data_IF_996594920712
#
_entry.id   IF_996594920712
#
_cell.length_a   1.000
_cell.length_b   1.000
_cell.length_c   1.000
_cell.angle_alpha   90.00
_cell.angle_beta   90.00
_cell.angle_gamma   90.00
#
_symmetry.space_group_name_H-M   'P 1'
#
loop_
_entity.id
_entity.type
_entity.pdbx_description
1 polymer ?
#
# COMPACT_ATOMS: atom_id res chain seq x y z
N UNK A 1 -4.81 103.83 -11.83
CA UNK A 1 -5.34 102.60 -12.65
C UNK A 1 -4.05 101.52 -12.50
N UNK A 2 -5.32 100.54 -11.97
CA UNK A 2 -4.75 99.31 -10.88
C UNK A 2 -4.10 98.36 -12.18
N UNK A 3 -3.01 97.81 -11.91
CA UNK A 3 -2.52 96.60 -11.94
C UNK A 3 -1.97 95.94 -11.61
N UNK A 4 -2.57 94.72 -11.58
CA UNK A 4 -2.91 93.84 -10.40
C UNK A 4 -1.37 92.67 -11.18
N UNK A 5 -0.67 92.39 -9.42
CA UNK A 5 0.74 91.40 -9.68
C UNK A 5 0.36 89.97 -8.77
N UNK A 6 0.60 89.06 -9.80
CA UNK A 6 -0.11 88.01 -9.24
C UNK A 6 1.37 87.40 -8.17
N UNK A 7 0.34 86.42 -7.14
CA UNK A 7 1.80 86.27 -5.94
C UNK A 7 1.51 84.71 -5.99
N UNK A 8 1.96 83.38 -6.66
CA UNK A 8 1.76 82.47 -6.57
C UNK A 8 1.76 82.10 -4.50
N UNK A 9 1.45 81.23 -4.13
CA UNK A 9 1.23 80.50 -3.03
C UNK A 9 1.78 79.32 -3.02
N UNK A 10 2.99 79.26 -2.01
CA UNK A 10 4.09 78.14 -1.30
C UNK A 10 2.86 77.20 -1.31
N UNK A 11 2.99 76.24 -1.70
CA UNK A 11 1.92 75.15 -0.94
C UNK A 11 3.48 74.26 -0.08
N UNK A 12 2.83 73.93 1.20
CA UNK A 12 3.22 73.13 2.50
C UNK A 12 3.25 71.74 2.20
N UNK A 13 4.95 70.80 2.29
CA UNK A 13 5.01 69.64 2.01
C UNK A 13 4.19 69.02 3.10
N UNK A 14 3.33 68.06 2.32
CA UNK A 14 2.25 66.77 3.28
C UNK A 14 3.26 65.77 3.89
N UNK A 15 3.40 65.77 5.23
CA UNK A 15 3.66 64.66 5.96
C UNK A 15 3.41 63.41 5.21
N UNK A 16 4.13 62.28 4.22
CA UNK A 16 4.22 61.20 4.23
C UNK A 16 4.09 60.49 4.93
N UNK A 17 2.95 59.41 5.79
CA UNK A 17 3.00 58.63 6.78
C UNK A 17 3.99 57.53 6.21
N UNK A 18 4.53 56.98 6.23
CA UNK A 18 5.24 55.50 6.02
C UNK A 18 4.43 54.76 7.06
N UNK A 19 3.28 53.87 6.94
CA UNK A 19 3.38 52.95 7.13
C UNK A 19 3.88 51.60 6.50
N UNK A 20 4.58 51.39 7.50
CA UNK A 20 5.58 49.74 8.04
C UNK A 20 4.40 48.98 7.87
N UNK A 21 4.41 48.13 6.59
CA UNK A 21 3.84 47.06 6.39
C UNK A 21 4.45 45.89 7.01
N UNK A 22 3.45 45.63 8.51
CA UNK A 22 4.70 44.21 9.31
C UNK A 22 4.42 42.94 8.66
N UNK A 23 5.52 42.33 7.91
CA UNK A 23 5.75 41.33 7.39
C UNK A 23 5.38 40.57 8.06
N UNK A 24 4.27 39.52 7.62
CA UNK A 24 3.87 38.24 8.52
C UNK A 24 4.58 37.83 8.09
N UNK A 25 5.12 36.68 9.47
CA UNK A 25 5.71 35.81 9.38
C UNK A 25 5.05 34.52 8.87
N UNK A 26 4.82 33.96 7.81
CA UNK A 26 4.53 32.86 7.36
C UNK A 26 5.02 31.56 8.71
N UNK A 27 3.73 30.90 9.28
CA UNK A 27 3.60 30.19 9.92
C UNK A 27 4.07 29.05 9.01
N UNK A 28 5.75 28.56 9.84
CA UNK A 28 6.29 27.09 8.94
C UNK A 28 5.20 26.07 9.83
N UNK A 29 4.68 26.02 8.57
CA UNK A 29 3.23 24.47 9.13
C UNK A 29 4.16 23.04 8.76
N UNK A 30 4.65 22.57 9.72
CA UNK A 30 5.39 21.52 9.68
C UNK A 30 4.94 20.01 8.74
N UNK A 31 5.39 19.34 7.92
CA UNK A 31 4.65 18.35 7.49
C UNK A 31 3.91 17.64 8.12
N UNK A 32 2.83 17.10 8.02
CA UNK A 32 2.53 15.74 8.63
C UNK A 32 3.07 14.64 8.65
N UNK A 33 3.12 14.45 7.13
CA UNK A 33 4.24 12.83 7.29
C UNK A 33 5.82 13.16 6.07
N UNK A 34 6.47 11.85 5.73
CA UNK A 34 7.58 12.68 5.32
C UNK A 34 7.07 12.86 3.70
N UNK A 35 7.89 13.36 3.09
CA UNK A 35 8.23 14.01 1.90
C UNK A 35 8.51 12.59 0.91
N UNK A 36 8.26 12.14 -0.17
CA UNK A 36 8.50 11.39 -0.94
C UNK A 36 10.26 10.97 -1.25
N UNK A 37 11.29 12.22 -1.82
CA UNK A 37 12.59 12.11 -0.72
C UNK A 37 12.59 11.50 0.39
N UNK A 38 11.91 12.16 1.23
CA UNK A 38 12.98 11.26 2.88
C UNK A 38 12.02 9.48 2.83
N UNK A 39 10.98 9.20 2.65
CA UNK A 39 10.76 8.24 2.18
C UNK A 39 11.49 7.01 1.18
N UNK A 40 11.66 7.60 0.21
CA UNK A 40 13.08 7.08 -0.44
C UNK A 40 14.39 7.08 -0.09
N UNK A 41 15.14 8.03 0.79
CA UNK A 41 15.98 7.79 1.60
C UNK A 41 15.99 7.01 2.74
N UNK A 42 14.55 6.94 3.44
CA UNK A 42 14.78 6.11 5.14
C UNK A 42 14.59 4.55 4.67
N UNK A 43 14.51 4.69 2.93
CA UNK A 43 14.14 2.99 2.73
C UNK A 43 15.77 2.29 2.05
N UNK A 44 16.22 3.21 1.33
CA UNK A 44 17.54 3.26 0.63
C UNK A 44 18.62 3.06 1.70
N UNK A 45 18.22 3.63 3.10
CA UNK A 45 19.47 3.88 4.16
C UNK A 45 18.82 2.84 5.37
N UNK A 46 17.96 1.85 4.89
CA UNK A 46 17.04 1.23 5.59
C UNK A 46 18.30 -0.44 5.96
N UNK A 47 18.73 -0.08 6.74
CA UNK A 47 19.76 -1.40 7.21
C UNK A 47 18.79 -2.29 8.55
N UNK A 48 18.57 -3.88 8.54
CA UNK A 48 17.47 -4.47 8.93
C UNK A 48 18.65 -5.23 10.17
N UNK A 49 17.93 -4.91 11.55
CA UNK A 49 18.60 -5.30 12.92
C UNK A 49 18.90 -6.86 12.46
N UNK A 50 20.03 -7.16 12.57
CA UNK A 50 20.78 -8.80 12.14
C UNK A 50 19.73 -9.94 13.40
N UNK A 51 19.79 -9.62 14.34
CA UNK A 51 19.08 -10.19 15.14
C UNK A 51 17.68 -10.65 15.00
N UNK A 52 16.99 -9.81 14.18
CA UNK A 52 15.93 -10.16 13.52
C UNK A 52 15.66 -10.91 12.17
N UNK A 53 17.04 -10.95 11.72
CA UNK A 53 16.65 -11.28 9.88
C UNK A 53 16.01 -12.83 10.02
N UNK A 54 16.77 -13.15 11.19
CA UNK A 54 15.53 -15.03 11.24
C UNK A 54 14.54 -14.73 11.08
N UNK A 55 13.77 -14.10 12.15
CA UNK A 55 12.34 -13.92 12.55
C UNK A 55 11.64 -13.30 10.76
N UNK A 56 12.17 -12.58 10.34
CA UNK A 56 11.51 -11.54 9.02
C UNK A 56 11.75 -12.60 8.21
N UNK A 57 13.08 -13.49 7.94
CA UNK A 57 12.66 -14.48 6.54
C UNK A 57 12.05 -15.42 7.02
N UNK A 58 11.45 -16.07 8.57
CA UNK A 58 10.50 -17.00 8.59
C UNK A 58 9.57 -16.67 7.79
N UNK A 59 9.23 -15.16 8.39
CA UNK A 59 7.85 -14.64 8.10
C UNK A 59 6.87 -14.56 6.37
N UNK A 60 8.43 -14.25 6.13
CA UNK A 60 8.35 -13.97 4.50
C UNK A 60 7.87 -15.50 4.27
N UNK A 61 8.75 -16.32 3.99
CA UNK A 61 8.66 -18.12 4.09
C UNK A 61 7.42 -18.46 3.97
N UNK A 62 6.96 -18.11 5.32
CA UNK A 62 5.68 -19.50 5.97
C UNK A 62 4.60 -18.79 5.44
N UNK A 63 4.46 -16.94 5.64
CA UNK A 63 3.35 -16.78 5.54
C UNK A 63 3.06 -16.05 4.32
N UNK A 64 4.05 -15.47 3.51
CA UNK A 64 3.94 -13.89 2.48
C UNK A 64 3.79 -14.98 1.18
N UNK A 65 5.48 -15.88 1.24
CA UNK A 65 5.77 -16.72 0.16
C UNK A 65 4.41 -17.35 -0.76
N UNK A 66 3.96 -18.34 0.62
CA UNK A 66 2.62 -19.37 0.25
C UNK A 66 1.99 -19.17 -0.33
N UNK A 67 1.52 -17.56 0.15
CA UNK A 67 -0.09 -16.81 0.10
C UNK A 67 0.54 -15.94 -1.08
N UNK A 68 1.45 -16.10 -2.18
CA UNK A 68 1.07 -14.46 -3.03
C UNK A 68 0.01 -15.04 -4.12
N UNK A 69 -0.46 -15.64 -4.32
CA UNK A 69 -1.15 -15.95 -5.68
C UNK A 69 -2.24 -15.24 -5.19
N UNK A 70 -2.73 -15.87 -3.94
CA UNK A 70 -4.07 -15.06 -3.03
C UNK A 70 -3.36 -13.72 -3.11
N UNK A 71 -2.71 -13.14 -2.23
CA UNK A 71 -2.49 -11.51 -2.69
C UNK A 71 -2.96 -10.75 -4.26
N UNK A 72 -2.50 -11.76 -5.33
CA UNK A 72 -2.16 -11.50 -6.87
C UNK A 72 -3.37 -11.73 -7.01
N UNK A 73 -4.30 -12.51 -6.34
CA UNK A 73 -5.95 -12.46 -7.27
C UNK A 73 -6.90 -11.42 -6.63
N UNK A 74 -6.33 -10.96 -5.37
CA UNK A 74 -7.50 -9.72 -4.65
C UNK A 74 -6.57 -8.88 -5.35
N UNK A 75 -5.20 -8.33 -5.55
CA UNK A 75 -5.06 -7.06 -6.33
C UNK A 75 -6.00 -7.32 -7.72
N UNK A 76 -5.93 -8.24 -8.40
CA UNK A 76 -6.92 -8.54 -9.86
C UNK A 76 -8.39 -8.33 -9.72
N UNK A 77 -9.21 -8.67 -8.77
CA UNK A 77 -10.32 -8.21 -8.07
C UNK A 77 -10.74 -7.03 -7.66
N UNK A 78 -9.93 -6.51 -7.24
CA UNK A 78 -10.01 -4.44 -6.74
C UNK A 78 -9.81 -4.40 -8.31
N UNK A 79 -9.02 -4.51 -9.04
CA UNK A 79 -8.88 -3.74 -10.53
C UNK A 79 -10.11 -4.05 -11.36
N UNK A 80 -10.77 -5.17 -11.20
CA UNK A 80 -11.97 -5.45 -11.80
C UNK A 80 -11.81 -6.53 -13.01
N UNK A 81 -10.01 -7.33 -12.83
CA UNK A 81 -9.77 -8.07 -13.56
C UNK A 81 -10.45 -9.52 -13.32
N UNK A 82 -10.69 -10.29 -14.24
CA UNK A 82 -10.86 -11.71 -13.50
C UNK A 82 -9.95 -12.66 -13.13
N UNK A 83 -9.50 -13.53 -12.25
CA UNK A 83 -8.53 -14.18 -11.89
C UNK A 83 -7.79 -14.89 -13.29
N UNK A 84 -6.94 -14.89 -13.83
CA UNK A 84 -6.77 -15.98 -15.00
C UNK A 84 -6.53 -17.12 -14.41
N UNK A 85 -7.63 -18.27 -15.07
CA UNK A 85 -7.81 -19.50 -14.06
C UNK A 85 -6.86 -20.36 -14.88
N UNK A 86 -5.57 -20.51 -14.41
CA UNK A 86 -4.52 -21.26 -14.86
C UNK A 86 -4.49 -21.91 -13.36
N UNK A 87 -5.32 -22.85 -12.78
CA UNK A 87 -5.05 -23.81 -12.10
C UNK A 87 -6.39 -24.77 -12.16
N UNK A 88 -6.13 -25.66 -12.32
CA UNK A 88 -6.97 -27.11 -12.70
C UNK A 88 -7.64 -26.82 -11.29
N UNK A 89 -9.19 -26.46 -11.67
CA UNK A 89 -10.24 -26.42 -10.23
C UNK A 89 -11.76 -26.87 -11.01
N UNK A 90 -11.67 -28.42 -10.73
CA UNK A 90 -13.03 -28.53 -11.07
C UNK A 90 -13.87 -28.22 -10.50
N UNK A 91 -14.93 -27.18 -10.36
CA UNK A 91 -15.93 -26.59 -9.78
C UNK A 91 -16.91 -26.90 -10.21
N UNK A 92 -18.21 -28.49 -10.46
CA UNK A 92 -18.85 -28.58 -11.05
C UNK A 92 -20.00 -27.65 -10.94
N UNK A 93 -20.18 -26.23 -12.16
CA UNK A 93 -21.50 -25.59 -12.09
C UNK A 93 -22.37 -26.27 -13.58
N UNK A 94 -23.24 -27.25 -12.96
CA UNK A 94 -24.58 -27.42 -14.48
C UNK A 94 -25.81 -27.21 -14.29
N UNK A 95 -26.27 -25.85 -14.91
CA UNK A 95 -27.49 -25.67 -14.90
C UNK A 95 -28.12 -26.85 -15.88
N UNK A 96 -28.79 -27.40 -16.27
CA UNK A 96 -29.23 -28.65 -17.07
C UNK A 96 -29.77 -28.02 -18.41
N UNK A 97 -29.31 -27.72 -19.31
CA UNK A 97 -30.14 -28.27 -20.86
C UNK A 97 -28.92 -28.65 -21.91
N UNK A 98 -29.38 -30.08 -21.81
CA UNK A 98 -28.98 -30.96 -23.05
C UNK A 98 -29.33 -30.52 -24.49
N UNK A 99 -28.29 -29.79 -25.66
CA UNK A 99 -28.60 -29.43 -26.89
C UNK A 99 -26.77 -30.43 -27.30
N UNK A 100 -27.16 -31.22 -28.26
CA UNK A 100 -26.25 -32.37 -29.10
C UNK A 100 -25.60 -32.00 -30.00
N UNK A 101 -24.49 -31.36 -30.21
CA UNK A 101 -23.58 -30.98 -31.47
C UNK A 101 -21.97 -31.62 -31.35
N UNK A 102 -22.05 -32.37 -32.53
CA UNK A 102 -20.49 -32.99 -32.30
C UNK A 102 -19.74 -31.67 -32.72
N UNK A 103 -18.21 -31.73 -31.94
CA UNK A 103 -17.55 -30.68 -32.80
C UNK A 103 -16.80 -30.71 -33.59
N UNK A 104 -16.34 -30.18 -34.62
CA UNK A 104 -15.48 -29.84 -35.69
C UNK A 104 -14.40 -29.06 -35.48
N UNK A 105 -13.20 -29.91 -35.08
CA UNK A 105 -11.67 -29.76 -35.45
C UNK A 105 -10.96 -29.04 -36.13
N UNK A 106 -10.57 -28.09 -36.58
CA UNK A 106 -9.79 -27.16 -36.84
C UNK A 106 -8.59 -26.79 -35.84
N UNK A 107 -7.31 -27.38 -36.49
CA UNK A 107 -5.90 -27.70 -35.99
C UNK A 107 -5.37 -26.64 -36.89
N UNK A 108 -5.11 -25.03 -35.90
CA UNK A 108 -3.99 -24.28 -36.16
C UNK A 108 -2.60 -24.55 -35.95
N UNK A 109 -2.26 -25.04 -35.67
CA UNK A 109 -0.64 -25.18 -35.36
C UNK A 109 0.35 -24.79 -36.22
N UNK A 110 1.07 -23.94 -35.64
CA UNK A 110 2.33 -23.07 -36.08
C UNK A 110 2.67 -22.01 -35.24
N UNK A 111 3.12 -22.44 -34.04
CA UNK A 111 3.86 -21.40 -33.08
C UNK A 111 5.48 -22.20 -33.11
N UNK A 112 6.38 -21.09 -33.55
CA UNK A 112 7.87 -21.65 -33.69
C UNK A 112 8.41 -21.90 -32.61
N UNK A 113 7.70 -21.50 -30.93
CA UNK A 113 8.44 -21.69 -29.97
C UNK A 113 8.04 -22.47 -28.85
N UNK A 114 6.96 -23.72 -29.01
CA UNK A 114 6.28 -24.77 -28.97
C UNK A 114 7.22 -25.68 -27.81
N UNK A 115 7.66 -26.20 -27.17
CA UNK A 115 8.65 -27.21 -26.51
C UNK A 115 7.75 -27.88 -25.75
N UNK A 116 7.30 -28.64 -25.97
CA UNK A 116 6.60 -30.02 -25.56
C UNK A 116 6.34 -29.92 -24.01
N UNK A 117 5.23 -29.70 -23.51
CA UNK A 117 5.37 -29.54 -22.36
C UNK A 117 5.35 -31.65 -21.40
N UNK A 118 7.10 -31.76 -21.02
CA UNK A 118 6.73 -32.94 -20.42
C UNK A 118 6.20 -32.70 -18.50
N UNK A 119 5.34 -33.53 -18.82
CA UNK A 119 4.37 -33.74 -17.49
C UNK A 119 5.22 -34.74 -16.42
N UNK A 120 6.52 -33.72 -16.03
CA UNK A 120 6.95 -34.31 -14.97
C UNK A 120 6.23 -33.97 -13.44
N UNK A 121 6.56 -34.65 -12.40
CA UNK A 121 6.00 -34.32 -11.53
C UNK A 121 6.70 -33.32 -10.40
N UNK A 122 7.90 -32.44 -11.04
CA UNK A 122 8.20 -31.89 -10.51
C UNK A 122 8.25 -30.53 -11.45
N UNK A 123 7.18 -29.54 -11.00
CA UNK A 123 7.30 -28.76 -11.94
C UNK A 123 8.34 -27.49 -11.49
N UNK A 124 9.80 -27.38 -11.38
CA UNK A 124 10.32 -25.75 -11.68
C UNK A 124 9.93 -24.65 -12.19
N UNK A 125 8.65 -23.99 -11.52
CA UNK A 125 8.51 -22.57 -11.53
C UNK A 125 9.67 -21.76 -12.09
N UNK A 126 9.76 -21.40 -13.41
CA UNK A 126 10.84 -20.30 -14.02
C UNK A 126 11.03 -19.14 -13.00
N UNK A 127 12.22 -19.09 -12.42
CA UNK A 127 11.85 -17.56 -11.58
C UNK A 127 12.00 -16.63 -12.00
N UNK A 128 12.22 -16.26 -14.01
CA UNK A 128 11.87 -15.50 -14.35
C UNK A 128 10.65 -15.17 -15.27
N UNK A 129 9.72 -16.28 -15.11
CA UNK A 129 7.82 -15.95 -15.33
C UNK A 129 7.07 -15.29 -14.31
N UNK A 130 7.99 -15.04 -13.01
CA UNK A 130 7.66 -14.55 -11.70
C UNK A 130 7.46 -13.30 -11.96
N UNK A 131 9.30 -12.42 -12.51
CA UNK A 131 9.72 -10.99 -12.58
C UNK A 131 9.12 -10.37 -13.58
N UNK A 132 8.43 -11.28 -14.70
CA UNK A 132 7.87 -10.61 -15.78
C UNK A 132 6.65 -10.26 -15.68
N UNK A 133 5.64 -10.99 -14.87
CA UNK A 133 4.54 -10.82 -14.35
C UNK A 133 4.67 -9.07 -13.32
N UNK A 134 5.87 -9.25 -12.62
CA UNK A 134 6.10 -7.72 -11.54
C UNK A 134 6.08 -6.63 -12.86
N UNK A 135 6.69 -6.77 -14.11
CA UNK A 135 7.52 -5.78 -14.79
C UNK A 135 6.08 -5.11 -15.55
N UNK A 136 4.92 -5.77 -15.96
CA UNK A 136 3.99 -5.69 -16.94
C UNK A 136 2.86 -4.50 -15.99
N UNK A 137 3.01 -4.68 -14.65
CA UNK A 137 2.33 -4.43 -13.14
C UNK A 137 2.10 -2.54 -12.96
N UNK A 138 3.14 -2.17 -13.88
CA UNK A 138 2.96 -0.56 -14.43
C UNK A 138 2.02 0.06 -14.49
N UNK A 139 1.18 0.13 -13.70
CA UNK A 139 -0.23 1.21 -14.09
C UNK A 139 -0.89 1.20 -13.18
N UNK A 140 -2.23 0.53 -12.86
CA UNK A 140 -3.33 1.10 -11.55
C UNK A 140 -3.54 0.25 -10.60
N UNK A 141 -2.69 -0.85 -10.88
CA UNK A 141 -3.04 -2.46 -9.90
C UNK A 141 -2.25 -2.53 -8.95
N UNK A 142 -3.09 -2.64 -7.70
CA UNK A 142 -2.44 -2.64 -6.08
C UNK A 142 -1.34 -3.64 -5.84
N UNK A 143 0.55 -3.50 -6.03
CA UNK A 143 0.96 -4.74 -5.52
C UNK A 143 0.66 -5.69 -4.66
N UNK A 144 0.58 -7.20 -5.07
CA UNK A 144 0.48 -8.02 -4.20
C UNK A 144 1.21 -8.00 -2.84
N UNK A 145 2.40 -7.60 -2.84
CA UNK A 145 3.33 -7.19 -1.83
C UNK A 145 2.87 -6.33 -0.76
N UNK A 146 2.42 -5.20 -1.13
CA UNK A 146 1.38 -4.09 -0.37
C UNK A 146 0.69 -4.81 0.32
N UNK A 147 -0.30 -6.00 -0.50
CA UNK A 147 -1.65 -6.42 0.16
C UNK A 147 -1.14 -7.07 1.39
N UNK A 148 -0.08 -7.96 1.33
CA UNK A 148 0.68 -8.57 2.32
C UNK A 148 0.75 -8.03 3.32
N UNK A 149 1.90 -7.16 2.92
CA UNK A 149 2.10 -5.87 4.26
C UNK A 149 0.74 -5.62 5.01
N UNK A 150 -0.22 -5.10 4.27
CA UNK A 150 -1.48 -4.92 4.97
C UNK A 150 -2.13 -5.52 5.72
N UNK A 151 -2.37 -7.34 5.61
CA UNK A 151 -2.57 -8.08 5.69
C UNK A 151 -1.63 -8.63 7.29
N UNK A 152 -0.60 -8.34 7.26
CA UNK A 152 0.18 -8.50 8.58
C UNK A 152 -0.37 -7.38 9.50
N UNK A 153 -0.13 -6.37 9.25
CA UNK A 153 -0.56 -5.13 9.99
C UNK A 153 -1.95 -5.19 10.52
N UNK A 154 -3.04 -5.64 9.86
CA UNK A 154 -3.86 -5.84 10.31
C UNK A 154 -4.68 -6.85 10.92
N UNK A 155 -4.15 -8.00 10.55
CA UNK A 155 -4.43 -9.25 10.73
C UNK A 155 -3.52 -10.36 11.06
N UNK A 156 -2.33 -9.89 11.66
CA UNK A 156 -0.65 -11.09 11.74
C UNK A 156 -1.22 -12.22 10.79
N UNK A 157 -1.65 -12.04 9.69
CA UNK A 157 -1.68 -13.23 7.96
C UNK A 157 -2.85 -13.95 8.87
N UNK A 158 -3.70 -13.87 9.63
CA UNK A 158 -5.11 -14.58 9.95
C UNK A 158 -6.24 -14.30 8.84
N UNK A 159 -5.95 -15.47 7.57
CA UNK A 159 -7.10 -15.37 7.04
C UNK A 159 -8.67 -15.12 7.78
N UNK A 160 -8.78 -15.41 8.74
CA UNK A 160 -10.16 -15.36 9.66
C UNK A 160 -10.89 -14.36 9.95
N UNK A 161 -9.91 -13.75 9.43
CA UNK A 161 -10.43 -11.75 10.19
C UNK A 161 -10.52 -11.03 8.71
N UNK A 162 -11.42 -9.65 8.71
CA UNK A 162 -11.48 -8.87 7.93
C UNK A 162 -10.40 -7.86 7.87
N UNK A 163 -9.66 -7.31 6.52
CA UNK A 163 -8.87 -6.38 6.32
C UNK A 163 -9.09 -5.38 6.90
N UNK A 164 -10.41 -5.23 7.06
CA UNK A 164 -10.51 -3.72 7.66
C UNK A 164 -10.28 -3.31 8.86
N UNK A 165 -9.96 -4.19 10.19
CA UNK A 165 -9.87 -3.90 11.16
C UNK A 165 -9.75 -5.42 11.81
N UNK A 166 -9.80 -6.08 11.76
CA UNK A 166 -9.53 -7.90 12.55
C UNK A 166 -10.28 -7.95 12.69
N UNK A 167 -11.74 -7.73 12.87
CA UNK A 167 -12.82 -8.37 13.26
C UNK A 167 -12.96 -9.90 12.88
N UNK A 168 -13.72 -10.92 13.38
CA UNK A 168 -13.48 -11.89 12.99
C UNK A 168 -14.45 -12.17 11.01
N UNK A 169 -14.57 -13.11 10.36
CA UNK A 169 -15.02 -12.83 8.60
C UNK A 169 -16.47 -13.77 9.14
N UNK A 170 -16.62 -14.02 10.48
CA UNK A 170 -18.54 -14.85 11.30
C UNK A 170 -19.59 -13.85 11.39
N UNK A 171 -19.23 -12.59 11.62
CA UNK A 171 -20.17 -11.49 11.44
C UNK A 171 -19.47 -10.14 10.82
N UNK A 172 -20.69 -9.44 10.17
CA UNK A 172 -20.10 -7.84 9.88
C UNK A 172 -18.89 -7.60 10.84
N UNK A 173 -17.74 -6.50 10.69
CA UNK A 173 -17.39 -5.51 11.52
C UNK A 173 -17.96 -4.81 12.26
N UNK A 174 -17.76 -4.77 13.60
CA UNK A 174 -18.29 -4.04 14.66
C UNK A 174 -17.29 -2.36 14.86
N UNK A 175 -16.38 -2.97 14.67
CA UNK A 175 -15.15 -2.04 14.53
C UNK A 175 -15.44 -0.90 13.72
N UNK A 176 -14.88 -0.13 13.21
CA UNK A 176 -14.55 0.84 12.45
C UNK A 176 -13.58 0.35 11.30
N UNK A 177 -14.57 0.24 9.88
CA UNK A 177 -15.44 0.90 9.53
C UNK A 177 -16.70 -0.49 9.87
N UNK A 178 -17.81 0.06 10.57
CA UNK A 178 -19.02 -1.06 11.00
C UNK A 178 -19.56 -1.43 9.75
N UNK A 179 -20.70 -2.58 9.67
CA UNK A 179 -21.04 -3.15 8.98
C UNK A 179 -20.47 -2.85 7.68
N UNK A 180 -19.36 -3.87 7.45
CA UNK A 180 -18.53 -4.39 6.55
C UNK A 180 -18.14 -5.92 6.15
N UNK A 181 -17.95 -6.56 5.45
CA UNK A 181 -18.22 -5.56 3.67
C UNK A 181 -19.56 -5.76 3.14
N UNK A 182 -19.57 -5.31 2.15
CA UNK A 182 -20.85 -5.15 1.32
C UNK A 182 -21.40 -5.88 0.20
N UNK A 183 -21.06 -7.65 0.42
CA UNK A 183 -21.52 -8.17 -0.64
C UNK A 183 -22.86 -8.67 -0.34
N UNK A 184 -23.46 -9.12 -1.45
CA UNK A 184 -24.53 -9.93 -2.18
C UNK A 184 -25.27 -10.90 -1.04
N UNK A 185 -24.53 -11.48 0.09
CA UNK A 185 -24.79 -12.34 1.28
C UNK A 185 -24.80 -12.08 2.29
N UNK A 186 -25.57 -12.60 3.34
CA UNK A 186 -24.97 -12.37 4.61
C UNK A 186 -23.61 -13.48 5.48
N UNK A 187 -23.14 -13.17 6.37
CA UNK A 187 -21.96 -13.95 6.28
C UNK A 187 -22.27 -15.58 6.84
N UNK A 188 -21.07 -16.49 6.90
CA UNK A 188 -19.91 -15.75 6.86
C UNK A 188 -19.04 -15.32 5.59
N UNK A 189 -18.49 -14.58 5.35
CA UNK A 189 -17.50 -14.02 4.65
C UNK A 189 -16.16 -14.39 4.18
N UNK A 190 -15.60 -15.02 3.15
CA UNK A 190 -14.17 -14.89 2.65
C UNK A 190 -13.46 -13.81 2.96
N UNK A 191 -12.06 -14.45 3.05
CA UNK A 191 -11.19 -13.21 3.40
C UNK A 191 -10.78 -12.35 2.22
N UNK A 192 -11.01 -12.70 0.85
CA UNK A 192 -10.66 -11.97 -0.37
C UNK A 192 -12.05 -10.88 -0.61
N UNK A 193 -12.92 -11.42 -0.77
CA UNK A 193 -14.43 -10.61 0.08
C UNK A 193 -14.29 -9.53 0.64
N UNK A 194 -13.65 -9.49 1.91
CA UNK A 194 -13.68 -8.52 2.76
C UNK A 194 -12.49 -7.82 2.23
N UNK A 195 -11.33 -8.10 1.75
CA UNK A 195 -10.26 -7.40 1.32
C UNK A 195 -10.42 -6.38 0.29
N UNK A 196 -11.21 -7.00 -1.09
CA UNK A 196 -11.43 -6.28 -2.02
C UNK A 196 -12.39 -5.05 -1.51
N UNK A 197 -13.64 -5.37 -0.65
CA UNK A 197 -14.49 -4.74 0.03
C UNK A 197 -13.52 -3.36 0.67
N UNK A 198 -12.79 -3.38 1.60
CA UNK A 198 -11.79 -2.99 2.30
C UNK A 198 -10.74 -1.81 1.47
N UNK A 199 -10.03 -2.39 0.41
CA UNK A 199 -9.62 -2.04 -0.47
C UNK A 199 -9.88 -0.93 -1.59
N UNK A 200 -11.02 -1.17 -1.91
CA UNK A 200 -12.29 -0.17 -2.81
C UNK A 200 -12.33 0.87 -1.85
N UNK A 201 -13.07 0.55 -0.55
CA UNK A 201 -13.28 1.01 0.35
C UNK A 201 -12.04 2.62 1.01
N UNK A 202 -11.29 1.91 0.93
CA UNK A 202 -9.87 3.16 0.65
C UNK A 202 -9.40 3.49 -0.61
N UNK A 203 -10.43 3.19 -1.39
CA UNK A 203 -10.05 4.08 -2.97
C UNK A 203 -8.92 3.20 -3.26
N UNK A 204 -7.94 2.15 -3.05
CA UNK A 204 -6.97 2.35 -3.44
C UNK A 204 -7.06 1.34 -4.97
N UNK A 205 -7.64 0.94 -5.40
CA UNK A 205 -8.11 0.97 -6.75
C UNK A 205 -8.27 2.23 -7.49
N UNK A 206 -7.82 3.48 -7.38
CA UNK A 206 -8.54 4.50 -7.86
C UNK A 206 -6.32 5.15 -7.82
N UNK A 207 -5.64 4.30 -7.62
CA UNK A 207 -4.07 4.69 -7.34
C UNK A 207 -3.22 4.50 -8.76
N UNK A 208 -2.96 5.06 -9.69
CA UNK A 208 -2.17 4.91 -10.55
C UNK A 208 -0.59 4.83 -10.95
N UNK A 209 -0.09 5.24 -9.31
CA UNK A 209 1.16 4.60 -9.25
C UNK A 209 1.54 3.96 -8.33
N UNK A 210 1.93 2.84 -7.96
CA UNK A 210 2.31 2.22 -7.19
C UNK A 210 4.46 2.22 -6.67
N UNK A 211 4.61 3.52 -6.81
CA UNK A 211 6.07 3.90 -6.41
C UNK A 211 6.22 3.30 -4.77
N UNK A 212 7.51 3.60 -4.75
CA UNK A 212 7.75 3.46 -3.16
C UNK A 212 7.26 4.58 -1.93
N UNK A 213 7.30 6.06 -2.16
CA UNK A 213 6.61 6.03 -1.85
C UNK A 213 5.27 6.28 -1.41
N UNK A 214 4.55 6.01 -2.50
CA UNK A 214 3.25 5.42 -2.00
C UNK A 214 2.86 4.19 -1.49
N UNK A 215 3.47 3.36 -1.96
CA UNK A 215 3.78 1.82 -1.10
C UNK A 215 3.94 2.18 0.88
N UNK A 216 5.16 2.96 1.20
CA UNK A 216 5.24 3.29 2.35
C UNK A 216 4.25 4.10 3.21
N UNK A 217 4.07 5.10 2.35
CA UNK A 217 2.88 6.38 2.82
C UNK A 217 1.35 5.46 3.57
N UNK A 218 1.20 4.90 2.09
CA UNK A 218 0.10 4.08 2.12
C UNK A 218 0.05 2.99 3.94
N UNK A 219 0.78 1.93 3.41
CA UNK A 219 1.26 1.68 4.92
C UNK A 219 0.97 2.11 5.97
N UNK A 220 1.50 3.44 6.05
CA UNK A 220 1.55 3.60 7.30
C UNK A 220 -0.44 4.33 7.27
N UNK A 221 -0.40 4.74 6.50
CA UNK A 221 -1.55 5.78 6.70
C UNK A 221 -2.71 4.48 7.39
N UNK A 222 -2.47 3.54 7.04
CA UNK A 222 -3.38 2.34 8.01
C UNK A 222 -3.53 2.84 9.77
N UNK A 223 -2.57 2.99 10.13
CA UNK A 223 -2.35 3.01 12.06
C UNK A 223 -2.11 4.37 12.00
N UNK A 224 -2.16 5.77 10.61
CA UNK A 224 -1.65 7.07 11.21
C UNK A 224 -0.74 7.50 11.16
N UNK A 225 -0.54 8.98 10.52
CA UNK A 225 0.70 9.44 10.80
C UNK A 225 0.81 10.20 11.70
N UNK A 226 0.60 9.64 13.60
CA UNK A 226 0.97 10.43 14.50
C UNK A 226 2.54 10.37 15.31
N UNK A 227 2.99 9.29 14.37
CA UNK A 227 4.54 9.00 14.79
C UNK A 227 5.10 10.61 14.41
N UNK A 228 5.30 10.87 12.97
CA UNK A 228 6.04 11.91 12.52
C UNK A 228 5.01 13.50 12.97
N UNK A 229 4.04 13.16 12.65
CA UNK A 229 3.11 14.69 13.19
C UNK A 229 3.40 15.02 14.20
N UNK A 230 3.74 14.38 15.76
CA UNK A 230 3.49 14.77 16.75
C UNK A 230 4.46 14.25 17.41
N UNK A 231 5.08 13.42 17.02
CA UNK A 231 6.36 13.30 18.18
C UNK A 231 7.66 13.39 16.95
N UNK A 232 8.21 13.32 16.06
CA UNK A 232 9.20 13.50 14.80
C UNK A 232 9.92 12.63 14.80
N UNK A 233 9.13 11.13 15.20
CA UNK A 233 9.74 10.38 14.76
C UNK A 233 9.11 8.86 13.77
N UNK A 234 10.29 8.53 13.09
CA UNK A 234 10.19 7.44 12.12
C UNK A 234 9.03 5.86 12.70
N UNK A 235 7.49 6.24 12.37
CA UNK A 235 6.65 5.26 12.50
C UNK A 235 7.11 3.29 12.63
N UNK A 236 6.83 2.91 13.79
CA UNK A 236 7.56 1.56 14.20
C UNK A 236 6.48 0.98 13.57
N UNK A 237 5.12 0.82 12.81
CA UNK A 237 4.78 0.22 11.81
C UNK A 237 5.43 -0.40 10.85
N UNK A 238 6.37 0.76 10.37
CA UNK A 238 7.01 0.87 8.83
C UNK A 238 8.80 0.20 9.13
N UNK A 239 9.49 0.53 10.31
CA UNK A 239 11.07 0.92 10.37
C UNK A 239 11.17 -0.01 12.02
N UNK A 240 10.51 -0.63 12.71
CA UNK A 240 10.55 -1.71 13.83
C UNK A 240 11.70 -2.85 12.96
N UNK A 241 12.70 -2.85 14.09
CA UNK A 241 13.70 -3.88 13.44
C UNK A 241 14.58 -3.00 12.45
N UNK A 242 14.81 -2.36 12.37
CA UNK A 242 15.86 -1.45 11.23
C UNK A 242 16.91 -0.20 12.29
N UNK A 243 17.59 0.38 11.97
CA UNK A 243 18.30 1.53 12.20
C UNK A 243 17.79 2.80 12.10
N UNK A 244 16.07 2.83 11.40
CA UNK A 244 15.49 3.93 11.33
C UNK A 244 14.16 3.78 12.23
N UNK A 245 14.21 3.37 13.21
CA UNK A 245 13.68 3.33 14.93
C UNK A 245 14.80 2.80 15.80
N UNK A 246 14.43 3.48 17.01
CA UNK A 246 15.43 2.78 18.19
C UNK A 246 13.67 2.70 19.34
N UNK A 247 12.91 3.72 19.04
CA UNK A 247 11.56 3.61 20.65
C UNK A 247 10.86 4.57 20.06
N UNK A 248 10.01 4.42 20.91
CA UNK A 248 8.70 5.76 21.07
C UNK A 248 7.53 4.84 20.54
N UNK A 249 6.58 4.46 21.38
CA UNK A 249 5.04 3.64 20.45
C UNK A 249 3.90 4.53 21.51
N UNK A 250 2.87 4.51 20.31
CA UNK A 250 1.62 4.48 21.52
C UNK A 250 1.31 3.33 21.61
N UNK A 251 1.41 2.92 23.22
CA UNK A 251 0.92 2.07 23.68
C UNK A 251 -0.30 1.51 23.78
N UNK A 252 -1.95 2.83 24.17
CA UNK A 252 -3.32 2.76 23.61
C UNK A 252 -3.56 3.53 22.70
N UNK A 253 -4.78 3.91 22.46
CA UNK A 253 -5.13 5.10 21.42
C UNK A 253 -4.91 6.42 22.30
N UNK A 254 -4.17 7.36 21.45
CA UNK A 254 -4.05 8.38 21.95
C UNK A 254 -2.58 8.80 23.05
N UNK A 255 -2.36 7.49 23.57
CA UNK A 255 -1.15 7.36 25.00
C UNK A 255 0.09 7.15 24.19
N UNK A 256 0.87 7.79 23.60
CA UNK A 256 2.19 7.61 23.50
C UNK A 256 3.24 7.42 24.84
N UNK A 257 4.31 6.04 24.42
CA UNK A 257 5.32 6.46 25.65
C UNK A 257 6.85 6.52 24.52
N UNK A 258 7.48 7.22 25.44
CA UNK A 258 8.56 7.70 24.70
C UNK A 258 9.69 6.83 24.96
N UNK A 259 9.95 5.85 25.72
CA UNK A 259 10.19 4.72 26.07
C UNK A 259 10.13 3.54 25.51
N UNK A 260 8.75 3.57 25.62
CA UNK A 260 8.12 2.10 25.04
C UNK A 260 9.32 1.77 23.67
N UNK A 261 9.22 -0.10 23.03
CA UNK A 261 9.91 -0.04 22.62
C UNK A 261 9.09 -1.15 21.41
N UNK A 262 8.85 -1.04 20.27
CA UNK A 262 7.80 -2.04 19.67
C UNK A 262 8.50 -3.25 19.85
N UNK A 263 7.74 -4.41 19.82
CA UNK A 263 8.11 -5.70 19.75
C UNK A 263 7.17 -6.49 18.14
N UNK A 264 6.76 -5.61 17.28
CA UNK A 264 6.66 -6.04 15.93
C UNK A 264 7.13 -5.43 14.59
N UNK A 265 7.53 -6.57 14.28
CA UNK A 265 8.22 -6.13 12.93
C UNK A 265 7.57 -5.01 12.09
N UNK A 266 8.73 -3.93 11.89
CA UNK A 266 7.79 -2.72 10.37
C UNK A 266 7.50 -3.30 9.64
N UNK A 267 6.52 -2.91 8.56
CA UNK A 267 6.28 -3.64 7.01
C UNK A 267 7.22 -2.91 5.88
N UNK A 268 8.04 -1.93 6.19
CA UNK A 268 8.62 -1.62 5.36
C UNK A 268 10.39 -2.32 5.31
N UNK A 269 10.67 -3.20 6.49
CA UNK A 269 11.57 -4.00 6.95
C UNK A 269 11.17 -4.93 5.92
N UNK A 270 10.11 -5.67 5.64
CA UNK A 270 9.44 -7.18 5.37
C UNK A 270 9.99 -6.71 4.11
N UNK A 271 9.23 -5.65 3.31
CA UNK A 271 10.00 -4.95 1.49
C UNK A 271 11.15 -4.51 1.52
N UNK A 272 11.48 -4.30 2.42
CA UNK A 272 13.20 -4.50 2.24
C UNK A 272 13.83 -5.30 2.40
N UNK A 273 13.52 -6.50 3.16
CA UNK A 273 14.38 -8.00 3.10
C UNK A 273 13.77 -8.51 1.96
N UNK A 274 12.44 -8.82 0.91
CA UNK A 274 11.93 -8.92 0.06
C UNK A 274 12.66 -8.13 -1.06
N UNK A 275 12.98 -7.05 -1.00
CA UNK A 275 13.55 -6.55 -1.94
C UNK A 275 15.57 -7.07 -2.01
N UNK A 276 15.67 -7.28 -1.05
CA UNK A 276 17.34 -7.91 -1.02
C UNK A 276 17.43 -8.96 -1.11
N UNK A 277 16.11 -9.85 -1.29
CA UNK A 277 15.84 -11.10 -1.57
C UNK A 277 15.37 -11.65 -3.31
N UNK A 278 15.44 -10.39 -3.91
CA UNK A 278 15.18 -10.01 -5.32
C UNK A 278 13.64 -10.51 -5.40
N UNK A 279 12.64 -10.81 -4.16
CA UNK A 279 11.64 -11.45 -4.18
C UNK A 279 10.36 -9.94 -5.38
N UNK A 280 10.62 -8.95 -4.86
CA UNK A 280 10.32 -7.92 -5.66
C UNK A 280 10.86 -7.11 -6.23
N UNK A 281 10.75 -6.26 -6.65
CA UNK A 281 11.19 -5.05 -7.00
C UNK A 281 10.39 -3.73 -7.02
N UNK A 282 10.69 -2.62 -6.20
CA UNK A 282 9.61 -1.45 -5.80
C UNK A 282 10.35 -0.22 -6.72
N UNK A 283 9.06 0.17 -7.82
CA UNK A 283 9.81 2.09 -8.60
C UNK A 283 9.77 2.65 -7.49
N UNK A 284 11.07 3.48 -7.81
CA UNK A 284 10.95 5.02 -6.73
C UNK A 284 10.05 5.94 -7.27
N UNK A 285 10.26 6.00 -8.61
CA UNK A 285 9.34 7.07 -9.14
C UNK A 285 7.95 6.47 -10.20
#
# INVERSE_FOLDING_TARGET
MGIAYITFGIASPSAFLIMKKKKSVAKIIKPSQPTDLEYIKLFNDCVIDKDFLGAIDKTIDDQINPNKSKYTDISDLVAGRNPSTTANSFYGFAPGFALNTRPLTMNFSNDPFSFPINKSPFQFKNPFETSINDFIVAGNQIPWYFIACAHYLECSFSFKKHLHNGDPLTNYTVKVPANRPKVGHPPPFTFEESAVDALKLMKFNEISNWNLPTVLRKLEAYNGFGYFKYHQINSPYLWSYSNQYSKGKYVSDGKFDSKAVSKQMGAAVILKRMEERTLISIPRH
#
